data_IF_852404737021
#
_entry.id   IF_852404737021
#
_cell.length_a   1.000
_cell.length_b   1.000
_cell.length_c   1.000
_cell.angle_alpha   90.00
_cell.angle_beta   90.00
_cell.angle_gamma   90.00
#
_symmetry.space_group_name_H-M   'P 1'
#
loop_
_entity.id
_entity.type
_entity.pdbx_description
1 polymer ?
#
# COMPACT_ATOMS: atom_id res chain seq x y z
N UNK A 1 -20.21 11.83 -19.71
CA UNK A 1 -20.44 10.85 -19.58
C UNK A 1 -20.79 11.08 -18.12
N UNK A 2 -21.73 10.08 -17.31
CA UNK A 2 -21.44 10.71 -16.13
C UNK A 2 -20.68 10.46 -15.22
N UNK A 3 -20.14 11.13 -14.05
CA UNK A 3 -18.94 10.67 -13.24
C UNK A 3 -18.70 9.42 -12.65
N UNK A 4 -19.63 8.60 -12.23
CA UNK A 4 -19.43 6.92 -12.39
C UNK A 4 -18.82 6.74 -13.40
N UNK A 5 -19.47 6.39 -14.33
CA UNK A 5 -18.59 6.18 -15.98
C UNK A 5 -17.43 6.60 -16.23
N UNK A 6 -17.39 8.02 -15.87
CA UNK A 6 -15.65 7.63 -15.70
C UNK A 6 -14.87 7.11 -14.70
N UNK A 7 -15.38 7.02 -13.35
CA UNK A 7 -14.91 6.38 -12.47
C UNK A 7 -14.54 4.69 -12.40
N UNK A 8 -15.67 4.37 -13.10
CA UNK A 8 -16.09 3.00 -13.46
C UNK A 8 -14.48 2.75 -14.46
N UNK A 9 -14.31 3.40 -15.55
CA UNK A 9 -14.15 3.32 -16.79
C UNK A 9 -11.87 3.63 -15.75
N UNK A 10 -11.40 3.70 -14.51
CA UNK A 10 -10.44 3.81 -14.38
C UNK A 10 -9.83 2.42 -13.70
N UNK A 11 -11.13 1.20 -13.72
CA UNK A 11 -10.59 0.19 -13.03
C UNK A 11 -9.31 -0.51 -13.30
N UNK A 12 -9.09 -0.31 -13.92
CA UNK A 12 -7.71 -0.90 -14.70
C UNK A 12 -6.63 -0.01 -14.00
N UNK A 13 -6.06 0.69 -14.75
CA UNK A 13 -5.62 1.59 -14.19
C UNK A 13 -5.58 2.29 -12.39
N UNK A 14 -6.27 2.15 -11.83
CA UNK A 14 -6.11 2.06 -10.02
C UNK A 14 -6.29 0.72 -9.70
N UNK A 15 -6.24 -0.49 -10.72
CA UNK A 15 -5.71 -1.48 -10.14
C UNK A 15 -4.10 -1.90 -10.55
N UNK A 16 -3.75 -1.68 -11.45
CA UNK A 16 -2.55 -1.75 -12.19
C UNK A 16 -1.31 -0.80 -10.80
N UNK A 17 -2.26 0.13 -10.67
CA UNK A 17 -1.09 0.94 -9.02
C UNK A 17 -1.89 0.49 -7.68
N UNK A 18 -2.48 -0.18 -7.43
CA UNK A 18 -2.87 -1.02 -6.68
C UNK A 18 -2.03 -2.35 -6.74
N UNK A 19 -1.62 -3.16 -7.70
CA UNK A 19 -0.83 -4.26 -7.76
C UNK A 19 0.62 -3.32 -7.57
N UNK A 20 1.32 -2.76 -8.15
CA UNK A 20 2.71 -2.07 -7.70
C UNK A 20 2.78 -1.42 -5.89
N UNK A 21 2.15 -1.29 -5.54
CA UNK A 21 1.64 -0.66 -3.78
C UNK A 21 1.89 -2.00 -3.29
N UNK A 22 1.12 -2.95 -3.71
CA UNK A 22 0.61 -4.47 -3.17
C UNK A 22 2.59 -5.33 -3.46
N UNK A 23 3.17 -4.89 -4.83
CA UNK A 23 4.70 -5.55 -5.00
C UNK A 23 5.42 -4.82 -4.16
N UNK A 24 5.26 -3.34 -3.97
CA UNK A 24 6.34 -2.51 -2.91
C UNK A 24 6.33 -3.13 -1.83
N UNK A 25 5.03 -3.31 -1.15
CA UNK A 25 5.04 -3.90 0.22
C UNK A 25 5.97 -5.06 0.61
N UNK A 26 5.36 -6.38 -0.07
CA UNK A 26 5.78 -7.51 -0.70
C UNK A 26 7.37 -7.11 -0.33
N UNK A 27 7.95 -7.00 -1.39
CA UNK A 27 9.60 -6.50 -1.23
C UNK A 27 10.39 -6.14 -0.10
N UNK A 28 9.42 -5.01 0.20
CA UNK A 28 9.70 -4.66 1.82
C UNK A 28 10.15 -5.32 3.18
N UNK A 29 8.65 -6.34 2.93
CA UNK A 29 8.78 -7.59 4.14
C UNK A 29 9.86 -8.05 3.73
N UNK A 30 9.85 -8.88 2.70
CA UNK A 30 10.50 -9.76 2.07
C UNK A 30 12.35 -9.36 2.41
N UNK A 31 12.60 -8.33 2.02
CA UNK A 31 13.91 -7.81 2.30
C UNK A 31 14.45 -7.57 3.73
N UNK A 32 13.48 -7.15 4.68
CA UNK A 32 13.74 -7.23 6.15
C UNK A 32 13.57 -8.78 6.75
N UNK A 33 13.03 -9.85 5.66
CA UNK A 33 13.21 -11.01 6.34
C UNK A 33 14.21 -12.06 5.76
N UNK A 34 14.69 -13.39 6.82
CA UNK A 34 15.66 -13.82 6.03
C UNK A 34 15.04 -15.36 4.98
N UNK A 35 15.93 -15.37 4.14
CA UNK A 35 15.45 -16.55 3.35
C UNK A 35 15.94 -17.75 3.48
N UNK A 36 14.79 -18.93 3.50
CA UNK A 36 15.71 -19.83 4.03
C UNK A 36 15.90 -21.18 3.13
N UNK A 37 16.86 -22.04 2.79
CA UNK A 37 16.88 -23.23 2.05
C UNK A 37 15.44 -23.41 1.11
N UNK A 38 14.58 -23.79 1.74
CA UNK A 38 13.35 -23.82 1.09
C UNK A 38 12.49 -23.10 0.30
N UNK A 39 13.35 -21.92 1.03
CA UNK A 39 12.36 -20.66 -0.14
C UNK A 39 11.52 -20.06 0.87
N UNK A 40 11.29 -20.26 1.66
CA UNK A 40 10.38 -19.84 3.37
C UNK A 40 11.12 -18.38 3.21
N UNK A 41 10.75 -17.82 4.02
CA UNK A 41 11.19 -16.29 5.02
C UNK A 41 10.79 -16.47 6.42
N UNK A 42 11.74 -15.88 6.86
CA UNK A 42 11.77 -16.04 8.67
C UNK A 42 11.42 -14.57 8.40
N UNK A 43 10.67 -14.04 9.21
CA UNK A 43 10.83 -12.25 9.67
C UNK A 43 10.86 -12.20 10.78
N UNK A 44 12.07 -11.39 11.52
CA UNK A 44 12.82 -11.00 12.82
C UNK A 44 11.35 -10.33 13.57
N UNK A 45 10.86 -11.81 14.90
CA UNK A 45 10.02 -11.32 15.65
C UNK A 45 9.77 -9.75 16.56
N UNK A 46 10.96 -8.96 16.78
CA UNK A 46 10.44 -7.52 16.94
C UNK A 46 10.08 -6.59 15.59
N UNK A 47 9.99 -7.04 14.70
CA UNK A 47 9.35 -6.57 13.15
C UNK A 47 7.93 -7.28 12.76
N UNK A 48 7.47 -8.44 12.95
CA UNK A 48 6.47 -9.46 13.36
C UNK A 48 5.40 -8.50 14.40
N UNK A 49 5.96 -7.93 15.77
CA UNK A 49 5.17 -7.44 16.74
C UNK A 49 5.09 -5.99 16.38
N UNK A 50 6.14 -5.29 15.83
CA UNK A 50 5.40 -3.80 15.31
C UNK A 50 4.58 -4.20 14.26
N UNK A 51 4.64 -4.97 12.98
CA UNK A 51 3.66 -4.66 12.11
C UNK A 51 2.14 -5.22 12.87
N UNK A 52 2.57 -5.86 13.34
CA UNK A 52 0.78 -6.42 14.24
C UNK A 52 0.28 -5.28 15.17
N UNK A 53 1.48 -4.97 15.96
CA UNK A 53 0.81 -3.36 16.49
C UNK A 53 -0.14 -2.25 15.67
N UNK A 54 1.10 -2.39 14.64
CA UNK A 54 0.24 -1.42 13.43
C UNK A 54 -0.81 -1.88 12.64
N UNK A 55 -1.48 -2.53 12.32
CA UNK A 55 -1.79 -3.97 11.23
C UNK A 55 -3.31 -3.33 12.75
N UNK A 56 -3.12 -3.53 14.13
CA UNK A 56 -4.80 -3.36 14.71
C UNK A 56 -4.38 -2.19 15.46
N UNK A 57 -3.86 -1.32 14.54
CA UNK A 57 -4.08 0.29 14.97
C UNK A 57 -4.97 1.21 14.17
N UNK A 58 -6.25 1.66 14.56
CA UNK A 58 -6.21 2.49 13.24
C UNK A 58 -5.56 3.60 13.23
N UNK A 59 -5.62 3.67 11.24
CA UNK A 59 -4.96 4.99 10.56
C UNK A 59 -4.52 6.31 11.29
N UNK A 60 -6.14 6.97 12.40
CA UNK A 60 -6.01 8.16 13.06
C UNK A 60 -5.43 8.21 14.01
N UNK A 61 -4.97 7.02 14.62
CA UNK A 61 -4.01 6.39 15.88
C UNK A 61 -2.97 6.31 15.93
N UNK A 62 -2.79 5.92 14.62
CA UNK A 62 -0.62 5.88 13.94
C UNK A 62 -0.01 6.99 14.65
N UNK A 63 1.07 6.81 14.81
CA UNK A 63 2.03 8.07 15.00
C UNK A 63 2.11 8.79 13.40
N UNK A 64 2.24 9.97 13.04
CA UNK A 64 2.37 10.91 12.00
C UNK A 64 3.53 10.16 11.09
N UNK A 65 4.79 9.53 11.68
CA UNK A 65 5.69 8.81 11.27
C UNK A 65 5.06 7.78 10.40
N UNK A 66 4.32 6.80 11.12
CA UNK A 66 3.49 5.62 10.31
C UNK A 66 2.63 6.24 9.47
N UNK A 67 1.43 6.95 9.43
CA UNK A 67 0.84 7.56 9.11
C UNK A 67 1.64 8.18 7.38
N UNK A 68 2.84 8.25 7.52
CA UNK A 68 3.35 9.29 6.21
C UNK A 68 3.97 8.21 5.37
N UNK A 69 3.53 6.82 5.45
CA UNK A 69 3.88 5.42 4.71
C UNK A 69 2.89 5.31 4.09
N UNK A 70 1.74 5.08 4.89
CA UNK A 70 0.36 5.10 4.03
C UNK A 70 -0.16 6.22 2.66
N UNK A 71 0.39 7.86 3.41
CA UNK A 71 -0.24 8.82 2.91
C UNK A 71 1.12 8.68 1.11
N UNK A 72 2.42 8.82 1.42
CA UNK A 72 2.99 8.04 0.46
C UNK A 72 2.41 7.34 -1.04
N UNK A 73 1.35 6.69 -0.37
CA UNK A 73 1.16 5.95 -1.10
C UNK A 73 -0.01 6.22 -1.86
N UNK A 74 -1.32 7.08 -1.26
CA UNK A 74 -1.86 7.89 -1.86
C UNK A 74 -1.73 9.05 -2.46
N UNK A 75 -0.18 9.19 -2.67
CA UNK A 75 -0.23 10.10 -3.29
C UNK A 75 0.30 9.68 -5.10
N UNK A 76 0.28 8.46 -4.72
CA UNK A 76 0.67 7.44 -6.02
C UNK A 76 -0.05 7.47 -7.31
N UNK A 77 -1.21 7.77 -6.57
CA UNK A 77 -2.63 7.37 -7.23
C UNK A 77 -3.82 8.47 -7.27
N UNK A 78 -3.61 9.53 -6.55
CA UNK A 78 -4.10 10.62 -6.59
C UNK A 78 -4.30 11.40 -8.05
N UNK A 79 -2.90 11.37 -8.51
CA UNK A 79 -2.87 12.39 -9.66
C UNK A 79 -4.24 11.93 -10.77
N UNK A 80 -4.19 10.87 -10.76
CA UNK A 80 -4.49 10.22 -11.65
C UNK A 80 -6.46 10.69 -11.35
N UNK A 81 -6.94 10.51 -9.72
CA UNK A 81 -8.22 10.83 -9.74
C UNK A 81 -8.57 12.40 -9.80
N UNK A 82 -7.76 13.11 -9.55
CA UNK A 82 -7.31 14.68 -9.51
C UNK A 82 -7.92 15.21 -11.39
N UNK A 83 -6.97 14.11 -12.23
CA UNK A 83 -7.19 14.48 -13.77
C UNK A 83 -8.44 13.85 -14.08
N UNK A 84 -9.26 12.97 -13.61
CA UNK A 84 -10.41 12.07 -13.88
C UNK A 84 -11.38 13.48 -13.44
N UNK A 85 -11.34 13.56 -12.28
CA UNK A 85 -12.08 14.70 -11.75
C UNK A 85 -12.56 16.08 -12.64
N UNK A 86 -11.40 16.76 -13.34
CA UNK A 86 -11.11 18.04 -13.93
C UNK A 86 -11.87 18.01 -15.21
N UNK A 87 -12.31 16.23 -15.68
CA UNK A 87 -13.28 16.34 -17.30
C UNK A 87 -14.64 16.86 -17.28
#
# INVERSE_FOLDING_TARGET
MALDDILDGLVDELASIEHERWAHWQRYVHGQSFKQPDGSIVVPANLVAKWERQIATPFSQLSDTEKDSDREQVQKYLPLLKKALRQ
#
